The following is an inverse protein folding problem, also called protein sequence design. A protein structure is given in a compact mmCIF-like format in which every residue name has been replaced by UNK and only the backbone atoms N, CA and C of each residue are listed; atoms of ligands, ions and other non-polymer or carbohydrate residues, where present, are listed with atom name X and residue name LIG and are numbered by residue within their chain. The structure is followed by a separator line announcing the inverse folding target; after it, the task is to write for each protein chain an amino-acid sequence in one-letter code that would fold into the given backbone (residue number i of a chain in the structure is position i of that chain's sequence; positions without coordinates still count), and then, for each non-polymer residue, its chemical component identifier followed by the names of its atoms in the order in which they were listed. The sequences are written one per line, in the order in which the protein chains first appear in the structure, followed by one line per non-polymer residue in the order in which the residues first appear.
data_IF_195824364600
#
_entry.id   IF_195824364600
#
_cell.length_a   1.000
_cell.length_b   1.000
_cell.length_c   1.000
_cell.angle_alpha   90.00
_cell.angle_beta   90.00
_cell.angle_gamma   90.00
#
_symmetry.space_group_name_H-M   'P 1'
#
loop_
_entity.id
_entity.type
_entity.pdbx_description
1 polymer ?
#
# COMPACT_ATOMS: atom_id res chain seq x y z
N UNK A 1 1.08 -11.79 -17.89
CA UNK A 1 0.71 -11.87 -16.87
C UNK A 1 0.26 -10.55 -16.18
N UNK A 2 -0.51 -10.59 -15.69
CA UNK A 2 -1.56 -9.47 -15.42
C UNK A 2 -1.23 -8.93 -13.93
N UNK A 3 -0.66 -7.62 -14.32
CA UNK A 3 -1.00 -7.23 -13.03
C UNK A 3 -1.77 -6.58 -12.11
N UNK A 4 -1.16 -7.22 -10.89
CA UNK A 4 -2.40 -6.97 -9.63
C UNK A 4 -2.70 -5.69 -9.47
N UNK A 5 -3.95 -5.18 -9.27
CA UNK A 5 -4.21 -3.68 -9.02
C UNK A 5 -5.08 -3.76 -7.46
N UNK A 6 -4.73 -2.96 -7.05
CA UNK A 6 -6.15 -2.86 -6.11
C UNK A 6 -7.49 -2.86 -5.92
N UNK A 7 -8.37 -3.23 -5.49
CA UNK A 7 -9.83 -3.90 -6.03
C UNK A 7 -10.08 -4.45 -7.22
N UNK A 8 -8.98 -5.16 -8.01
CA UNK A 8 -8.72 -5.87 -9.20
C UNK A 8 -8.19 -7.14 -9.34
N UNK A 9 -9.21 -7.84 -9.41
CA UNK A 9 -8.61 -9.57 -9.59
C UNK A 9 -9.27 -10.39 -8.18
N UNK A 10 -8.54 -11.57 -8.62
CA UNK A 10 -9.37 -12.31 -7.48
C UNK A 10 -8.75 -11.64 -5.98
N UNK A 11 -9.65 -12.19 -5.13
CA UNK A 11 -8.82 -12.02 -3.66
C UNK A 11 -9.07 -13.66 -3.17
N UNK A 12 -8.27 -14.06 -2.61
CA UNK A 12 -7.85 -15.27 -1.78
C UNK A 12 -8.60 -15.74 -1.10
N UNK A 13 -8.24 -14.34 0.23
CA UNK A 13 -9.09 -14.25 1.18
C UNK A 13 -10.29 -14.35 1.68
N UNK A 14 -10.93 -14.46 2.75
CA UNK A 14 -12.73 -14.11 2.82
C UNK A 14 -12.60 -12.74 3.25
N UNK A 15 -11.62 -11.68 3.53
CA UNK A 15 -11.82 -10.34 3.78
C UNK A 15 -10.50 -9.97 2.42
N UNK A 16 -10.99 -8.59 2.59
CA UNK A 16 -9.55 -7.64 1.96
C UNK A 16 -9.57 -6.33 2.41
N UNK A 17 -7.87 -6.00 2.66
CA UNK A 17 -7.72 -5.11 3.20
C UNK A 17 -6.41 -3.98 2.52
N UNK A 18 -7.38 -3.00 1.68
CA UNK A 18 -6.25 -2.32 0.31
C UNK A 18 -5.32 -1.54 1.22
N UNK A 19 -4.27 -1.38 0.35
CA UNK A 19 -2.95 -0.34 1.23
C UNK A 19 -4.24 1.71 1.05
N UNK A 20 -4.93 1.78 1.69
CA UNK A 20 -4.96 3.06 1.76
C UNK A 20 -4.47 3.96 2.43
N UNK A 21 -4.13 5.47 1.87
CA UNK A 21 -3.11 6.06 2.07
C UNK A 21 -3.80 7.02 3.14
N UNK A 22 -4.73 7.09 3.98
CA UNK A 22 -5.35 7.30 4.77
C UNK A 22 -5.15 6.51 5.99
N UNK A 23 -4.25 5.32 5.85
CA UNK A 23 -4.19 4.10 7.00
C UNK A 23 -3.06 3.49 6.68
N UNK A 24 -2.00 4.06 5.84
CA UNK A 24 -0.99 3.26 5.60
C UNK A 24 -0.21 4.34 6.27
N UNK A 25 0.91 3.76 6.93
CA UNK A 25 2.32 4.76 7.97
C UNK A 25 3.80 4.22 7.73
N UNK A 26 4.55 5.09 7.54
CA UNK A 26 5.80 4.38 7.32
C UNK A 26 6.67 5.29 8.96
N UNK A 27 7.41 3.98 9.09
CA UNK A 27 8.07 4.24 10.11
C UNK A 27 7.59 4.75 11.67
N UNK A 28 5.96 4.59 11.82
CA UNK A 28 5.55 4.22 13.28
C UNK A 28 4.68 2.99 13.39
N UNK A 29 4.84 2.15 14.27
CA UNK A 29 4.09 1.11 14.83
C UNK A 29 2.66 1.75 15.37
N UNK A 30 1.69 1.34 15.50
CA UNK A 30 0.74 1.43 15.78
C UNK A 30 0.88 0.72 17.66
N UNK A 31 0.30 1.46 18.35
CA UNK A 31 -0.15 1.42 19.90
C UNK A 31 -1.58 1.01 20.44
N UNK A 32 -1.46 0.05 21.51
CA UNK A 32 -2.88 -0.25 22.24
C UNK A 32 -4.42 0.26 21.84
N UNK A 33 -4.01 1.64 22.05
CA UNK A 33 -5.13 2.81 21.61
C UNK A 33 -4.84 3.62 19.89
N UNK A 34 -4.38 2.88 19.08
CA UNK A 34 -4.48 2.92 17.64
C UNK A 34 -5.73 2.70 17.21
N UNK A 35 -6.61 3.20 16.28
CA UNK A 35 -8.02 2.78 16.23
C UNK A 35 -7.85 1.87 15.08
N UNK A 36 -8.35 0.66 15.27
CA UNK A 36 -8.48 -0.47 13.83
C UNK A 36 -8.64 -0.42 12.24
N UNK A 37 -7.82 -0.56 11.57
CA UNK A 37 -8.53 -0.08 10.24
C UNK A 37 -9.47 -1.96 9.77
N UNK A 38 -9.19 -2.41 10.30
CA UNK A 38 -10.20 -3.74 10.15
C UNK A 38 -10.00 -4.31 11.56
N UNK A 39 -11.26 -5.33 11.62
CA UNK A 39 -11.57 -6.18 13.27
C UNK A 39 -12.60 -7.64 12.01
N UNK A 40 -11.75 -8.93 12.37
CA UNK A 40 -12.59 -9.69 11.70
C UNK A 40 -12.74 -11.25 12.85
N UNK A 41 -13.60 -11.64 12.95
CA UNK A 41 -13.28 -13.09 13.73
C UNK A 41 -12.62 -14.00 13.80
N UNK A 42 -12.21 -14.77 14.29
CA UNK A 42 -11.24 -15.81 14.46
C UNK A 42 -11.54 -16.84 13.56
N UNK A 43 -9.86 -17.47 12.75
CA UNK A 43 -10.44 -18.26 11.66
C UNK A 43 -10.45 -17.50 10.40
N UNK A 44 -10.78 -15.86 10.23
CA UNK A 44 -11.15 -15.41 8.99
C UNK A 44 -9.79 -14.91 8.12
N UNK A 45 -9.76 -15.49 7.22
CA UNK A 45 -8.72 -15.23 6.07
C UNK A 45 -8.69 -13.94 5.67
N UNK A 46 -7.19 -12.79 5.47
CA UNK A 46 -7.73 -11.67 4.74
C UNK A 46 -6.44 -11.74 3.98
N UNK A 47 -6.82 -11.08 2.83
CA UNK A 47 -5.80 -10.56 2.08
C UNK A 47 -5.45 -8.99 1.81
N UNK A 48 -3.85 -8.63 2.21
CA UNK A 48 -3.64 -7.17 2.30
C UNK A 48 -2.78 -6.83 1.31
N UNK A 49 -3.21 -5.56 0.98
CA UNK A 49 -2.21 -4.91 -0.23
C UNK A 49 -1.08 -4.51 1.01
N UNK A 50 0.63 -4.37 0.40
CA UNK A 50 1.59 -3.62 1.12
C UNK A 50 2.17 -3.12 0.19
N UNK A 51 2.73 -2.14 0.85
CA UNK A 51 3.47 -1.11 -0.45
C UNK A 51 4.94 -1.31 0.59
N UNK A 52 6.22 -1.30 -0.62
CA UNK A 52 7.43 -1.64 -0.19
C UNK A 52 8.11 -0.15 -0.94
N UNK A 53 8.88 0.48 0.66
CA UNK A 53 9.69 1.83 0.05
C UNK A 53 10.32 2.10 -0.51
N UNK A 54 10.54 0.89 -1.43
CA UNK A 54 11.47 0.97 -2.60
C UNK A 54 10.91 1.54 -3.42
N UNK A 55 12.23 2.42 -4.09
CA UNK A 55 11.67 3.07 -5.43
C UNK A 55 11.02 3.90 -5.08
N UNK A 56 10.05 4.77 -3.99
CA UNK A 56 9.97 5.99 -3.34
C UNK A 56 11.09 6.86 -2.49
N UNK A 57 11.67 6.22 -2.18
CA UNK A 57 13.36 6.95 -1.32
C UNK A 57 14.06 7.28 -2.45
N UNK A 58 15.02 8.71 -2.13
CA UNK A 58 15.61 9.94 -2.50
C UNK A 58 16.47 9.15 -3.10
N UNK A 59 16.89 8.26 -2.26
CA UNK A 59 18.21 7.62 -2.76
C UNK A 59 18.36 5.78 -3.78
N UNK A 60 16.91 5.55 -3.88
CA UNK A 60 16.07 4.19 -4.93
C UNK A 60 15.78 5.07 -6.16
N UNK A 61 16.38 6.06 -6.85
CA UNK A 61 15.71 6.36 -8.17
C UNK A 61 14.47 7.11 -8.46
N UNK A 62 13.54 7.51 -6.78
CA UNK A 62 12.97 8.38 -7.09
C UNK A 62 11.29 8.09 -7.90
N UNK A 63 11.32 7.09 -8.97
CA UNK A 63 10.61 7.23 -10.16
C UNK A 63 10.58 5.67 -10.45
N UNK A 64 9.57 5.05 -9.48
CA UNK A 64 9.07 3.56 -9.60
C UNK A 64 8.53 3.31 -10.91
N UNK A 65 7.64 4.58 -11.58
CA UNK A 65 6.99 4.56 -12.95
C UNK A 65 7.74 4.44 -13.85
N UNK A 66 9.01 4.76 -14.24
CA UNK A 66 10.09 4.91 -15.27
C UNK A 66 10.77 3.48 -14.84
N UNK A 67 10.82 3.17 -13.88
CA UNK A 67 11.92 1.76 -13.30
C UNK A 67 11.35 0.69 -14.13
N UNK A 68 9.86 0.87 -14.14
CA UNK A 68 8.74 -0.67 -14.46
C UNK A 68 8.48 -0.47 -15.71
N UNK A 69 8.41 0.87 -15.94
CA UNK A 69 8.27 0.46 -17.73
C UNK A 69 9.03 0.16 -18.61
N UNK A 70 10.22 0.89 -18.10
CA UNK A 70 11.74 -0.37 -18.60
C UNK A 70 11.76 -1.26 -19.11
N UNK A 71 10.62 -2.23 -18.20
CA UNK A 71 10.87 -3.16 -18.20
C UNK A 71 9.38 -3.70 -18.80
N UNK A 72 8.33 -2.68 -19.34
CA UNK A 72 7.22 -3.29 -20.04
C UNK A 72 5.97 -3.32 -19.28
N UNK A 73 6.48 -2.91 -17.83
CA UNK A 73 4.87 -2.79 -16.51
C UNK A 73 4.84 -1.48 -16.51
N UNK A 74 3.78 -1.22 -17.60
CA UNK A 74 2.40 0.27 -16.79
C UNK A 74 1.57 -0.05 -16.46
N UNK A 75 0.99 0.96 -15.70
CA UNK A 75 0.22 1.46 -14.86
C UNK A 75 0.20 1.20 -13.21
N UNK A 76 1.39 0.89 -12.48
CA UNK A 76 2.23 0.50 -10.99
C UNK A 76 1.60 1.52 -10.20
N UNK A 77 1.51 2.73 -10.61
CA UNK A 77 0.53 4.45 -9.83
C UNK A 77 -0.66 4.62 -10.16
N UNK A 78 -1.60 3.89 -10.56
CA UNK A 78 -3.24 4.67 -10.94
C UNK A 78 -3.28 4.67 -9.10
N UNK A 79 -2.83 4.33 -8.44
CA UNK A 79 -3.38 4.99 -6.78
C UNK A 79 -2.63 5.94 -6.04
N UNK A 80 -2.63 7.14 -7.39
CA UNK A 80 -2.35 8.63 -7.57
C UNK A 80 -3.18 9.44 -7.25
N UNK A 81 -2.90 10.11 -5.63
CA UNK A 81 -3.95 11.23 -5.18
C UNK A 81 -3.62 11.33 -3.89
N UNK A 82 -3.03 11.01 -2.53
CA UNK A 82 -3.46 11.00 -1.33
C UNK A 82 -2.09 10.56 -0.47
N UNK A 83 -1.34 9.27 -0.99
CA UNK A 83 -0.13 9.50 -0.28
C UNK A 83 1.16 10.19 0.40
N UNK A 84 1.17 10.91 -0.61
CA UNK A 84 2.16 12.16 -0.61
C UNK A 84 2.04 13.66 0.03
N UNK A 85 0.96 13.23 1.04
CA UNK A 85 0.87 14.36 1.48
C UNK A 85 0.70 14.50 3.45
N UNK A 86 1.09 13.15 3.78
CA UNK A 86 1.33 12.88 5.12
C UNK A 86 2.60 13.36 5.60
N UNK A 87 1.95 14.44 5.74
CA UNK A 87 3.62 15.29 6.22
C UNK A 87 3.38 14.89 8.00
N UNK A 88 4.63 14.37 8.56
CA UNK A 88 4.49 13.61 10.15
C UNK A 88 4.59 15.34 10.78
N UNK A 89 3.30 15.18 11.40
CA UNK A 89 3.13 15.65 12.99
C UNK A 89 4.10 15.23 13.60
N UNK A 90 5.22 16.69 14.25
CA UNK A 90 5.88 16.17 14.83
C UNK A 90 5.28 16.19 16.36
N UNK A 91 5.89 15.34 17.20
CA UNK A 91 5.93 15.01 18.71
C UNK A 91 6.73 15.48 18.87
#
# INVERSE_FOLDING_TARGET
MTLLQPHRGPVDGDRYLPADPAAVHWGLLPNARSKPTLSVPSGTSVSLDTISHEGILADQGRDPAAFFAAAGIHGILRCRRRSAQATPTAV
#
